data_IF_294156105432
#
_entry.id   IF_294156105432
#
_cell.length_a   1.000
_cell.length_b   1.000
_cell.length_c   1.000
_cell.angle_alpha   90.00
_cell.angle_beta   90.00
_cell.angle_gamma   90.00
#
_symmetry.space_group_name_H-M   'P 1'
#
loop_
_entity.id
_entity.type
_entity.pdbx_description
1 polymer ?
#
# COMPACT_ATOMS: atom_id res chain seq x y z
N UNK A 1 -49.73 51.67 -18.19
CA UNK A 1 -49.21 50.61 -17.73
C UNK A 1 -48.75 50.10 -16.29
N UNK A 2 -49.34 48.99 -15.80
CA UNK A 2 -49.60 48.45 -14.61
C UNK A 2 -48.38 47.90 -14.13
N UNK A 3 -47.12 48.23 -12.76
CA UNK A 3 -46.86 47.24 -12.69
C UNK A 3 -46.45 47.41 -10.85
N UNK A 4 -47.42 46.20 -10.62
CA UNK A 4 -47.70 45.68 -9.14
C UNK A 4 -46.66 45.13 -8.60
N UNK A 5 -46.36 45.53 -7.02
CA UNK A 5 -45.65 44.80 -6.14
C UNK A 5 -45.88 43.45 -5.52
N UNK A 6 -45.08 42.27 -5.17
CA UNK A 6 -45.34 41.24 -4.68
C UNK A 6 -44.15 40.98 -4.32
N UNK A 7 -44.62 41.23 -2.93
CA UNK A 7 -43.64 40.56 -1.65
C UNK A 7 -43.88 38.94 -1.23
N UNK A 8 -42.56 38.43 -1.48
CA UNK A 8 -42.49 36.87 -0.62
C UNK A 8 -41.54 36.47 0.21
N UNK A 9 -41.88 36.18 1.66
CA UNK A 9 -41.63 35.43 2.14
C UNK A 9 -41.00 34.25 2.65
N UNK A 10 -39.80 33.90 3.21
CA UNK A 10 -39.68 32.51 3.98
C UNK A 10 -40.79 31.57 4.18
N UNK A 11 -40.56 30.24 3.54
CA UNK A 11 -40.74 29.47 4.29
C UNK A 11 -39.96 27.71 4.33
N UNK A 12 -39.29 26.95 5.12
CA UNK A 12 -38.95 25.73 5.19
C UNK A 12 -39.61 24.43 4.91
N UNK A 13 -38.59 23.84 4.31
CA UNK A 13 -38.79 22.10 4.07
C UNK A 13 -37.98 21.79 3.34
N UNK A 14 -37.67 20.28 4.25
CA UNK A 14 -36.46 19.66 3.70
C UNK A 14 -36.77 18.59 2.80
N UNK A 15 -36.72 18.36 1.58
CA UNK A 15 -36.63 16.98 0.98
C UNK A 15 -35.26 15.91 1.00
N UNK A 16 -36.27 15.11 1.52
CA UNK A 16 -35.45 13.78 1.63
C UNK A 16 -35.77 12.79 0.54
N UNK A 17 -35.39 12.39 -0.54
CA UNK A 17 -35.52 11.02 -1.47
C UNK A 17 -35.45 9.88 -1.04
N UNK A 18 -36.86 9.22 -1.05
CA UNK A 18 -37.78 7.94 -1.15
C UNK A 18 -36.57 7.02 -2.00
N UNK A 19 -36.58 5.99 -0.99
CA UNK A 19 -36.09 4.57 -1.73
C UNK A 19 -37.29 3.61 -1.82
N UNK A 20 -37.41 3.44 -2.64
CA UNK A 20 -39.17 2.54 -2.90
C UNK A 20 -38.04 0.88 -3.61
N UNK A 21 -38.31 0.11 -2.56
CA UNK A 21 -38.05 -1.22 -3.12
C UNK A 21 -39.48 -1.95 -3.65
N UNK A 22 -38.56 -3.08 -4.38
CA UNK A 22 -38.74 -4.15 -4.89
C UNK A 22 -39.87 -4.47 -5.69
N UNK A 23 -39.93 -5.26 -6.96
CA UNK A 23 -40.15 -7.06 -7.10
C UNK A 23 -40.04 -7.00 -8.78
N UNK A 24 -39.52 -8.56 -8.84
CA UNK A 24 -39.83 -9.05 -9.98
C UNK A 24 -38.99 -9.79 -10.48
N UNK A 25 -38.36 -10.67 -10.65
CA UNK A 25 -37.92 -11.93 -10.72
C UNK A 25 -37.48 -12.24 -12.41
N UNK A 26 -36.11 -12.65 -12.75
CA UNK A 26 -35.99 -13.69 -14.53
C UNK A 26 -34.64 -12.63 -14.80
N UNK A 27 -33.50 -12.73 -15.45
CA UNK A 27 -33.38 -13.72 -16.05
C UNK A 27 -31.49 -13.86 -15.66
N UNK A 28 -30.78 -15.33 -15.50
CA UNK A 28 -29.65 -15.38 -15.49
C UNK A 28 -28.48 -14.66 -16.68
N UNK A 29 -27.64 -13.85 -15.77
CA UNK A 29 -26.18 -13.71 -16.60
C UNK A 29 -24.93 -14.29 -15.97
N UNK A 30 -24.41 -15.06 -16.56
CA UNK A 30 -23.11 -15.42 -15.86
C UNK A 30 -22.09 -14.22 -16.36
N UNK A 31 -21.57 -13.62 -15.06
CA UNK A 31 -20.47 -12.48 -15.69
C UNK A 31 -20.14 -11.94 -14.19
N UNK A 32 -19.39 -12.40 -13.20
CA UNK A 32 -18.83 -12.82 -12.01
C UNK A 32 -18.92 -11.06 -11.73
N UNK A 33 -18.85 -10.56 -10.94
CA UNK A 33 -19.53 -9.33 -9.45
C UNK A 33 -18.04 -9.37 -9.50
N UNK A 34 -17.41 -8.19 -10.60
CA UNK A 34 -15.87 -7.19 -10.46
C UNK A 34 -16.53 -6.50 -8.95
N UNK A 35 -15.95 -7.41 -7.56
CA UNK A 35 -15.57 -6.74 -6.34
C UNK A 35 -14.94 -5.75 -6.10
N UNK A 36 -15.13 -4.91 -6.88
CA UNK A 36 -14.43 -3.55 -6.89
C UNK A 36 -12.97 -3.42 -5.28
N UNK A 37 -11.77 -4.20 -6.07
CA UNK A 37 -10.92 -4.65 -5.34
C UNK A 37 -9.66 -3.26 -4.95
N UNK A 38 -10.47 -2.66 -3.68
CA UNK A 38 -9.97 -1.64 -3.53
C UNK A 38 -8.05 -1.98 -2.42
N UNK A 39 -7.93 -2.98 -3.28
CA UNK A 39 -6.36 -3.53 -3.09
C UNK A 39 -5.56 -3.52 -3.51
N UNK A 40 -5.76 -3.19 -4.70
CA UNK A 40 -4.86 -3.82 -6.16
C UNK A 40 -4.07 -2.52 -6.71
N UNK A 41 -4.00 -1.12 -6.11
CA UNK A 41 -3.37 -0.63 -6.41
C UNK A 41 -2.10 -0.21 -5.51
N UNK A 42 -0.57 -0.47 -6.13
CA UNK A 42 0.26 -0.24 -5.63
C UNK A 42 1.29 0.64 -5.84
N UNK A 43 2.13 1.46 -5.48
CA UNK A 43 3.59 2.19 -5.70
C UNK A 43 4.54 1.27 -5.57
N UNK A 44 5.22 1.03 -6.85
CA UNK A 44 6.41 0.38 -6.78
C UNK A 44 7.61 1.12 -7.40
N UNK A 45 8.41 1.70 -5.52
CA UNK A 45 10.16 1.43 -6.55
C UNK A 45 10.54 0.80 -6.91
N UNK A 46 11.48 1.29 -8.50
CA UNK A 46 11.84 0.24 -9.47
C UNK A 46 12.96 0.88 -10.24
N UNK A 47 14.00 0.70 -10.83
CA UNK A 47 14.41 1.45 -11.67
C UNK A 47 14.38 1.27 -13.24
N UNK A 48 14.53 2.33 -13.90
CA UNK A 48 14.65 1.83 -15.09
C UNK A 48 14.85 0.65 -15.78
N UNK A 49 15.82 -0.46 -15.90
CA UNK A 49 15.98 -1.53 -16.15
C UNK A 49 14.52 -2.27 -15.87
N UNK A 50 14.31 -2.57 -14.55
CA UNK A 50 13.19 -3.48 -14.27
C UNK A 50 11.67 -2.97 -14.96
N UNK A 51 12.12 -1.51 -15.53
CA UNK A 51 10.62 -0.83 -16.35
C UNK A 51 10.94 -1.26 -17.70
N UNK A 52 12.28 -1.44 -18.42
CA UNK A 52 12.35 -1.82 -19.41
C UNK A 52 12.03 -3.48 -19.91
N UNK A 53 12.37 -4.30 -18.57
CA UNK A 53 12.52 -6.12 -18.82
C UNK A 53 11.05 -6.33 -18.20
N UNK A 54 9.90 -5.28 -18.24
CA UNK A 54 8.61 -5.94 -17.11
C UNK A 54 8.29 -6.48 -17.86
N UNK A 55 7.10 -7.36 -17.52
CA UNK A 55 6.44 -8.51 -18.21
C UNK A 55 5.13 -7.99 -18.75
N UNK A 56 4.14 -8.17 -19.70
CA UNK A 56 2.89 -8.14 -20.48
C UNK A 56 2.58 -9.30 -21.25
N UNK A 57 1.72 -9.59 -20.86
CA UNK A 57 1.31 -11.26 -21.29
C UNK A 57 0.21 -11.16 -22.54
N UNK A 58 -0.45 -9.81 -22.80
CA UNK A 58 -1.05 -9.11 -23.93
C UNK A 58 -1.16 -7.85 -24.04
N UNK A 59 -1.63 -7.29 -24.69
CA UNK A 59 -1.87 -5.71 -24.67
C UNK A 59 -2.57 -5.28 -23.56
N UNK A 60 -3.75 -5.85 -23.22
CA UNK A 60 -4.60 -5.10 -22.35
C UNK A 60 -4.18 -5.51 -20.83
N UNK A 61 -3.08 -7.06 -20.88
CA UNK A 61 -3.08 -7.06 -19.20
C UNK A 61 -1.64 -6.25 -18.44
N UNK A 62 -2.44 -5.89 -16.92
CA UNK A 62 -1.44 -5.24 -16.59
C UNK A 62 0.06 -5.67 -15.87
N UNK A 63 0.98 -4.89 -16.37
CA UNK A 63 2.76 -4.94 -16.12
C UNK A 63 2.69 -6.23 -14.55
N UNK A 64 4.06 -6.93 -15.56
CA UNK A 64 4.57 -7.62 -14.02
C UNK A 64 6.42 -6.97 -13.70
N UNK A 65 6.11 -6.87 -12.51
CA UNK A 65 8.14 -7.03 -12.12
C UNK A 65 7.95 -7.85 -11.40
N UNK A 66 9.02 -8.62 -11.70
CA UNK A 66 9.23 -9.22 -10.47
C UNK A 66 8.11 -10.85 -10.32
N UNK A 67 7.42 -11.04 -11.19
CA UNK A 67 6.57 -11.51 -11.37
C UNK A 67 4.97 -11.30 -10.51
N UNK A 68 5.51 -10.05 -10.25
CA UNK A 68 4.15 -9.82 -9.22
C UNK A 68 3.47 -8.19 -10.59
N UNK A 69 2.23 -7.93 -10.39
CA UNK A 69 1.48 -6.64 -11.02
C UNK A 69 1.72 -5.47 -10.53
N UNK A 70 1.78 -4.65 -11.31
CA UNK A 70 2.43 -3.31 -10.66
C UNK A 70 1.16 -1.93 -11.60
N UNK A 71 0.55 -1.69 -10.82
CA UNK A 71 -0.69 -0.67 -11.63
C UNK A 71 -0.15 1.30 -11.70
N UNK A 72 0.69 1.44 -10.79
CA UNK A 72 1.82 2.19 -10.45
C UNK A 72 3.52 2.36 -10.07
N UNK A 73 4.40 3.00 -10.53
CA UNK A 73 5.40 3.04 -9.99
C UNK A 73 6.25 4.13 -9.82
N UNK A 74 7.32 4.46 -9.11
CA UNK A 74 8.26 5.55 -8.63
C UNK A 74 9.38 4.99 -9.25
N UNK A 75 10.08 6.15 -9.84
CA UNK A 75 11.84 6.07 -9.58
C UNK A 75 12.29 7.35 -9.91
N UNK A 76 13.68 7.83 -9.30
CA UNK A 76 14.47 9.03 -9.31
C UNK A 76 15.58 8.76 -10.52
N UNK A 77 15.87 9.97 -11.37
CA UNK A 77 16.89 9.47 -12.50
C UNK A 77 16.98 11.19 -12.94
N UNK A 78 17.95 11.12 -13.80
CA UNK A 78 18.57 12.91 -14.54
C UNK A 78 17.54 12.67 -15.86
N UNK A 79 17.10 13.91 -15.68
CA UNK A 79 16.61 14.46 -16.79
C UNK A 79 17.91 14.69 -18.32
N UNK A 80 17.73 13.78 -19.09
CA UNK A 80 18.18 14.07 -20.50
C UNK A 80 17.95 15.20 -21.45
N UNK A 81 16.98 14.91 -21.48
CA UNK A 81 16.03 15.87 -22.60
C UNK A 81 14.86 15.92 -22.29
N UNK A 82 14.69 17.20 -22.13
CA UNK A 82 12.50 18.16 -22.10
C UNK A 82 11.67 18.24 -23.60
N UNK A 83 11.08 17.84 -24.18
CA UNK A 83 10.19 17.75 -25.34
C UNK A 83 9.16 18.38 -25.26
N UNK A 84 8.72 19.70 -24.98
CA UNK A 84 7.34 20.17 -24.99
C UNK A 84 6.38 19.73 -26.17
N UNK A 85 5.08 19.65 -26.20
CA UNK A 85 4.25 19.76 -27.06
C UNK A 85 3.15 20.11 -26.06
N UNK A 86 1.87 20.61 -27.27
CA UNK A 86 0.82 21.18 -26.73
C UNK A 86 0.08 20.61 -25.86
N UNK A 87 -0.54 19.48 -26.08
CA UNK A 87 -0.84 18.52 -25.37
C UNK A 87 -0.10 17.76 -24.06
N UNK A 88 1.46 17.77 -24.20
CA UNK A 88 2.30 17.08 -23.29
C UNK A 88 3.61 17.42 -23.35
N UNK A 89 4.30 17.02 -22.05
CA UNK A 89 5.82 17.69 -22.28
C UNK A 89 6.38 15.50 -21.70
N UNK A 90 6.88 15.70 -22.86
CA UNK A 90 7.85 14.17 -22.76
C UNK A 90 9.37 14.75 -22.47
N UNK A 91 9.80 14.04 -21.15
CA UNK A 91 11.06 13.80 -20.51
C UNK A 91 11.79 12.53 -21.11
N UNK A 92 12.86 12.71 -21.02
CA UNK A 92 13.70 11.53 -21.21
C UNK A 92 14.80 11.25 -20.15
N UNK A 93 14.47 10.08 -19.24
CA UNK A 93 14.90 10.24 -18.01
C UNK A 93 15.89 8.71 -18.08
N UNK A 94 17.07 9.51 -17.68
CA UNK A 94 18.01 8.25 -17.16
C UNK A 94 19.03 7.94 -15.71
N UNK A 95 19.08 6.84 -15.09
CA UNK A 95 19.17 6.87 -13.83
C UNK A 95 20.20 5.57 -14.00
N UNK A 96 21.07 5.67 -14.74
CA UNK A 96 22.33 4.65 -14.74
C UNK A 96 22.01 3.21 -15.22
N UNK A 97 20.82 2.83 -14.64
CA UNK A 97 20.29 0.79 -15.37
C UNK A 97 19.65 1.00 -16.88
N UNK A 98 19.05 2.29 -17.38
CA UNK A 98 18.83 2.22 -18.52
C UNK A 98 17.71 3.73 -18.66
N UNK A 99 17.36 4.35 -19.83
CA UNK A 99 16.79 5.73 -20.48
C UNK A 99 15.40 5.27 -21.07
N UNK A 100 14.43 5.79 -20.42
CA UNK A 100 12.65 5.89 -20.61
C UNK A 100 12.04 7.19 -21.00
N UNK A 101 11.60 7.37 -21.68
CA UNK A 101 10.53 8.57 -21.91
C UNK A 101 9.08 8.26 -20.53
N UNK A 102 9.38 9.67 -20.50
CA UNK A 102 7.88 9.76 -19.26
C UNK A 102 7.49 11.31 -19.67
N UNK A 103 5.86 11.04 -20.02
CA UNK A 103 4.72 11.92 -20.33
C UNK A 103 4.25 12.55 -19.46
N UNK A 104 4.37 13.41 -19.30
CA UNK A 104 3.35 14.04 -18.55
C UNK A 104 2.14 14.87 -19.13
N UNK A 105 0.92 14.95 -19.15
CA UNK A 105 -0.22 15.67 -19.82
C UNK A 105 -0.43 16.74 -19.18
N UNK A 106 -0.59 17.55 -19.62
CA UNK A 106 -0.74 19.41 -19.57
C UNK A 106 -1.98 19.80 -19.87
N UNK A 107 -2.65 20.72 -19.33
CA UNK A 107 -3.81 21.67 -19.49
C UNK A 107 -3.23 22.70 -20.36
N UNK A 108 -3.61 23.09 -21.71
CA UNK A 108 -3.07 24.19 -22.51
C UNK A 108 -2.88 25.18 -21.56
N UNK A 109 -3.43 25.68 -20.39
CA UNK A 109 -3.50 26.37 -19.53
C UNK A 109 -2.04 26.57 -18.34
N UNK A 110 -1.81 25.60 -18.55
CA UNK A 110 -0.51 25.00 -17.66
C UNK A 110 0.86 24.83 -18.60
N UNK A 111 0.94 25.00 -19.41
CA UNK A 111 1.97 25.32 -20.48
C UNK A 111 2.43 26.17 -20.55
N UNK A 112 1.64 27.47 -20.64
CA UNK A 112 2.04 28.75 -20.25
C UNK A 112 2.25 29.32 -18.91
N UNK A 113 2.18 28.83 -17.66
CA UNK A 113 2.62 28.70 -16.27
C UNK A 113 3.73 28.59 -15.93
N UNK A 114 4.14 27.37 -16.58
CA UNK A 114 5.77 27.22 -16.56
C UNK A 114 6.51 28.14 -16.66
N UNK A 115 6.16 29.24 -17.54
CA UNK A 115 7.39 30.20 -17.54
C UNK A 115 6.87 31.61 -16.67
N UNK A 116 5.64 31.37 -15.92
CA UNK A 116 5.21 32.76 -15.34
C UNK A 116 5.24 32.48 -13.32
N UNK A 117 5.70 31.67 -13.24
CA UNK A 117 5.44 31.01 -11.88
C UNK A 117 6.92 31.89 -10.97
N UNK A 118 6.95 32.47 -10.32
CA UNK A 118 7.92 32.96 -9.28
C UNK A 118 9.04 32.41 -9.28
N UNK A 119 9.86 32.74 -8.81
CA UNK A 119 11.52 32.71 -8.48
C UNK A 119 11.85 31.89 -7.20
N UNK A 120 11.18 30.86 -6.74
CA UNK A 120 11.12 30.38 -5.41
C UNK A 120 11.07 28.45 -5.47
N UNK A 121 10.25 27.78 -6.30
CA UNK A 121 10.14 26.63 -6.65
C UNK A 121 11.36 25.92 -7.20
N UNK A 122 12.21 24.74 -6.59
CA UNK A 122 13.24 23.86 -7.96
C UNK A 122 12.03 23.86 -8.97
N UNK A 123 12.79 23.71 -10.51
CA UNK A 123 12.18 23.97 -11.99
C UNK A 123 12.84 22.55 -12.16
N UNK A 124 11.86 21.92 -13.08
CA UNK A 124 12.54 20.74 -13.85
C UNK A 124 13.29 21.33 -15.10
N UNK A 125 14.36 20.69 -15.38
CA UNK A 125 15.66 21.70 -15.96
C UNK A 125 16.05 20.21 -16.73
N UNK A 126 16.74 20.14 -17.46
CA UNK A 126 17.39 19.22 -18.44
C UNK A 126 19.20 19.29 -17.43
N UNK A 127 19.94 18.05 -17.18
CA UNK A 127 20.79 17.73 -16.38
C UNK A 127 20.33 17.56 -14.93
N UNK A 128 19.03 18.13 -14.29
CA UNK A 128 18.21 17.49 -12.81
C UNK A 128 17.77 16.95 -13.13
N UNK A 129 17.90 16.06 -11.72
CA UNK A 129 17.24 15.15 -10.93
C UNK A 129 15.79 15.38 -11.05
N UNK A 130 14.77 14.10 -11.37
CA UNK A 130 13.60 14.17 -10.77
C UNK A 130 13.40 12.85 -10.05
N UNK A 131 11.97 12.72 -9.12
CA UNK A 131 11.31 11.38 -8.79
C UNK A 131 10.26 11.66 -9.87
N UNK A 132 9.60 10.47 -10.22
CA UNK A 132 8.71 10.38 -11.09
C UNK A 132 7.79 9.66 -10.51
N UNK A 133 5.97 9.42 -10.39
CA UNK A 133 5.32 8.83 -10.20
C UNK A 133 4.51 9.02 -11.39
N UNK A 134 4.27 7.35 -11.57
CA UNK A 134 3.38 7.57 -13.00
C UNK A 134 3.03 5.62 -12.70
N UNK A 135 2.35 5.81 -14.52
CA UNK A 135 1.90 4.11 -14.64
C UNK A 135 2.92 3.79 -16.43
N UNK A 136 3.58 2.57 -16.36
CA UNK A 136 3.47 2.05 -17.38
C UNK A 136 3.07 1.86 -18.37
N UNK A 137 3.15 2.12 -19.44
CA UNK A 137 2.47 2.32 -20.95
C UNK A 137 3.43 1.44 -21.97
N UNK A 138 3.07 1.24 -22.75
CA UNK A 138 3.11 0.61 -24.17
C UNK A 138 2.49 0.89 -25.37
N UNK A 139 2.79 1.72 -25.78
CA UNK A 139 2.26 1.65 -27.57
C UNK A 139 2.74 1.85 -28.52
N UNK A 140 2.76 0.87 -29.40
CA UNK A 140 3.82 0.37 -30.68
C UNK A 140 4.91 -0.16 -30.21
N UNK A 141 4.66 -1.14 -29.01
CA UNK A 141 6.08 -1.46 -28.75
C UNK A 141 6.62 -1.18 -27.67
N UNK A 142 6.82 -0.06 -27.94
CA UNK A 142 7.78 1.37 -27.33
C UNK A 142 6.65 1.62 -25.65
N UNK A 143 7.81 1.24 -24.63
CA UNK A 143 7.92 1.42 -23.27
C UNK A 143 7.81 3.01 -23.22
N UNK A 144 6.50 3.52 -22.16
CA UNK A 144 6.88 4.98 -21.41
C UNK A 144 6.49 5.15 -20.34
N UNK A 145 6.51 6.14 -19.36
CA UNK A 145 5.84 6.29 -18.33
C UNK A 145 4.83 7.56 -18.41
N UNK A 146 3.51 6.63 -18.28
CA UNK A 146 2.45 8.09 -18.13
C UNK A 146 2.66 8.66 -16.82
N UNK A 147 3.01 9.95 -16.43
CA UNK A 147 3.16 10.64 -15.61
C UNK A 147 2.24 11.19 -14.44
N UNK A 148 2.05 11.28 -13.37
CA UNK A 148 1.08 11.75 -12.45
C UNK A 148 1.78 13.19 -11.92
N UNK A 149 2.87 12.63 -11.79
CA UNK A 149 3.50 13.87 -10.23
C UNK A 149 4.95 13.68 -10.82
N UNK A 150 5.73 14.78 -11.32
CA UNK A 150 6.86 14.62 -11.93
C UNK A 150 7.56 15.97 -10.82
N UNK A 151 8.73 15.80 -9.73
CA UNK A 151 9.04 16.29 -9.19
C UNK A 151 10.43 16.49 -8.97
N UNK A 152 11.11 18.06 -9.09
CA UNK A 152 12.01 17.87 -9.05
C UNK A 152 13.25 17.83 -7.56
N UNK A 153 14.06 17.22 -7.92
CA UNK A 153 15.45 16.65 -6.51
C UNK A 153 15.89 17.53 -6.07
N UNK A 154 15.66 18.10 -4.82
CA UNK A 154 16.56 18.88 -3.92
C UNK A 154 17.29 18.69 -2.60
N UNK A 155 17.27 17.22 -2.59
CA UNK A 155 18.43 16.65 -1.58
C UNK A 155 18.76 15.30 -2.47
N UNK A 156 20.47 15.34 -3.05
CA UNK A 156 20.86 14.39 -3.50
C UNK A 156 20.65 13.00 -2.73
N UNK A 157 20.69 12.76 -1.90
CA UNK A 157 20.30 11.60 -0.77
C UNK A 157 19.80 10.90 -0.95
N UNK A 158 18.52 11.08 -1.84
CA UNK A 158 17.12 10.74 -1.88
C UNK A 158 17.36 9.71 -3.67
N UNK A 159 18.67 10.09 -4.32
CA UNK A 159 19.19 9.62 -5.55
C UNK A 159 19.47 7.92 -4.82
N UNK A 160 19.93 8.03 -3.61
CA UNK A 160 20.86 6.68 -3.77
C UNK A 160 19.75 6.13 -2.70
N UNK A 161 18.83 6.80 -1.89
CA UNK A 161 17.89 5.93 -1.19
C UNK A 161 17.11 5.23 -2.11
N UNK A 162 16.65 5.89 -3.15
CA UNK A 162 15.90 5.34 -4.17
C UNK A 162 16.32 3.80 -4.20
N UNK A 163 17.51 3.94 -4.78
CA UNK A 163 18.31 2.80 -5.18
C UNK A 163 18.62 1.67 -4.29
N UNK A 164 18.72 2.25 -3.36
CA UNK A 164 18.45 0.98 -2.31
C UNK A 164 17.19 0.50 -1.73
N UNK A 165 16.27 1.53 -1.93
CA UNK A 165 14.59 0.82 -1.56
C UNK A 165 14.21 0.25 -2.78
N UNK A 166 14.57 0.44 -4.05
CA UNK A 166 14.21 -0.39 -5.34
C UNK A 166 14.66 -2.01 -5.44
N UNK A 167 15.92 -1.62 -4.89
CA UNK A 167 16.64 -3.18 -4.66
C UNK A 167 16.38 -3.92 -3.43
N UNK A 168 15.86 -3.17 -2.61
CA UNK A 168 15.33 -4.06 -1.26
C UNK A 168 13.73 -4.72 -1.86
N UNK A 169 13.29 -3.80 -2.05
CA UNK A 169 12.10 -4.27 -2.68
C UNK A 169 11.88 -5.54 -3.42
N UNK A 170 12.96 -5.37 -4.40
CA UNK A 170 12.96 -6.31 -5.67
C UNK A 170 13.50 -7.42 -4.72
N UNK A 171 14.43 -7.08 -3.94
CA UNK A 171 14.79 -8.74 -2.96
C UNK A 171 13.99 -9.47 -2.61
N UNK A 172 12.90 -8.54 -2.12
CA UNK A 172 11.72 -9.47 -1.32
C UNK A 172 11.08 -10.07 -2.07
N UNK A 173 10.70 -9.26 -3.63
CA UNK A 173 9.73 -10.08 -3.96
C UNK A 173 10.62 -11.64 -5.08
N UNK A 174 11.85 -11.17 -5.06
CA UNK A 174 12.69 -12.46 -5.59
C UNK A 174 12.93 -13.53 -4.97
N UNK A 175 13.09 -13.03 -3.39
CA UNK A 175 13.87 -13.97 -2.67
C UNK A 175 12.98 -14.36 -1.33
N UNK A 176 12.45 -13.42 -1.18
CA UNK A 176 11.13 -13.52 -0.05
C UNK A 176 12.04 -12.32 1.05
N UNK A 177 11.06 -12.25 2.25
CA UNK A 177 12.11 -11.65 3.27
C UNK A 177 12.77 -11.97 3.84
N UNK A 178 13.97 -10.76 4.59
CA UNK A 178 15.46 -11.83 4.52
C UNK A 178 15.25 -12.93 5.87
N UNK A 179 16.68 -13.55 5.86
CA UNK A 179 16.04 -14.70 6.36
C UNK A 179 16.47 -14.87 8.15
N UNK A 180 16.50 -13.27 8.69
CA UNK A 180 16.31 -13.24 10.23
C UNK A 180 14.85 -12.93 10.18
N UNK A 181 13.77 -12.50 9.55
CA UNK A 181 12.76 -12.81 9.69
C UNK A 181 12.17 -14.19 9.26
N UNK A 182 12.76 -15.16 8.64
CA UNK A 182 12.88 -16.44 8.36
C UNK A 182 13.34 -17.49 9.77
N UNK A 183 13.68 -17.20 10.21
CA UNK A 183 14.20 -17.74 11.99
C UNK A 183 13.25 -17.49 13.11
N UNK A 184 11.97 -17.40 12.55
CA UNK A 184 10.97 -17.62 13.56
C UNK A 184 10.18 -19.00 13.26
N UNK A 185 10.63 -19.50 11.88
CA UNK A 185 9.79 -20.68 11.54
C UNK A 185 11.26 -21.88 11.38
N UNK A 186 11.11 -22.70 12.07
CA UNK A 186 12.07 -23.82 11.82
C UNK A 186 13.31 -24.08 11.67
N UNK A 187 14.16 -23.67 12.36
CA UNK A 187 15.81 -24.32 12.07
C UNK A 187 16.02 -24.80 13.31
N UNK A 188 15.45 -26.85 13.55
CA UNK A 188 16.03 -27.67 13.96
C UNK A 188 16.80 -28.65 13.45
N UNK A 189 17.74 -28.30 13.76
CA UNK A 189 18.75 -29.88 13.42
C UNK A 189 19.93 -29.59 13.02
N UNK A 190 21.13 -29.67 13.68
CA UNK A 190 22.49 -30.12 12.92
C UNK A 190 23.80 -29.17 12.99
N UNK A 191 24.71 -29.16 14.48
CA UNK A 191 25.99 -28.68 14.33
C UNK A 191 26.39 -28.50 16.03
N UNK A 192 27.01 -29.36 16.72
CA UNK A 192 27.25 -29.66 17.59
C UNK A 192 28.96 -29.29 17.91
N UNK A 193 29.12 -28.08 18.26
CA UNK A 193 30.95 -27.79 19.07
C UNK A 193 30.43 -27.10 20.25
N UNK A 194 31.40 -27.29 21.52
CA UNK A 194 31.05 -27.34 22.95
C UNK A 194 32.02 -25.94 23.23
N UNK A 195 31.77 -25.36 24.49
CA UNK A 195 32.45 -24.09 25.10
C UNK A 195 31.84 -23.97 26.01
N UNK A 196 31.83 -23.57 27.24
CA UNK A 196 32.20 -23.28 28.53
C UNK A 196 31.93 -22.25 28.56
N UNK A 197 31.48 -20.81 29.39
CA UNK A 197 31.52 -21.45 30.48
C UNK A 197 30.51 -19.79 31.74
N UNK A 198 29.51 -20.54 32.20
CA UNK A 198 29.84 -20.24 33.49
C UNK A 198 29.39 -18.52 33.96
N UNK A 199 28.01 -18.36 34.56
CA UNK A 199 27.13 -16.92 34.69
C UNK A 199 26.13 -17.18 35.77
N UNK A 200 26.03 -17.60 37.53
CA UNK A 200 25.03 -18.02 38.24
C UNK A 200 24.09 -16.76 38.13
N UNK A 201 23.08 -17.42 38.78
CA UNK A 201 21.59 -16.77 39.54
C UNK A 201 20.68 -15.50 38.85
N UNK A 202 19.86 -15.27 39.13
CA UNK A 202 18.38 -16.23 40.02
C UNK A 202 17.23 -16.17 39.58
N UNK A 203 16.47 -17.33 40.35
CA UNK A 203 14.52 -17.03 40.33
C UNK A 203 13.79 -16.25 39.33
N UNK A 204 13.32 -18.05 38.42
CA UNK A 204 11.77 -17.84 38.33
C UNK A 204 11.99 -19.52 38.84
N UNK A 205 10.59 -19.50 39.90
CA UNK A 205 9.32 -20.48 40.19
C UNK A 205 8.39 -20.87 38.89
N UNK A 206 8.68 -21.39 38.01
CA UNK A 206 7.61 -22.70 37.91
C UNK A 206 6.09 -22.40 37.15
N UNK A 207 5.98 -22.87 36.46
CA UNK A 207 4.80 -23.24 35.25
C UNK A 207 4.06 -22.50 34.45
N UNK A 208 3.60 -22.40 32.63
CA UNK A 208 3.81 -23.81 32.59
C UNK A 208 3.08 -23.39 31.35
N UNK A 209 3.93 -24.51 30.28
CA UNK A 209 3.02 -24.92 28.66
C UNK A 209 4.51 -23.84 27.77
N UNK A 210 5.20 -24.65 27.08
CA UNK A 210 5.49 -24.04 26.04
C UNK A 210 4.90 -24.48 25.13
N UNK A 211 5.08 -23.55 24.10
CA UNK A 211 4.36 -22.96 22.85
C UNK A 211 5.04 -21.75 21.99
N UNK A 212 5.78 -22.00 20.92
CA UNK A 212 6.78 -21.16 19.96
C UNK A 212 5.95 -19.91 19.56
N UNK A 213 6.16 -18.95 20.19
CA UNK A 213 5.11 -17.70 20.09
C UNK A 213 5.93 -16.54 19.50
N UNK A 214 6.20 -15.92 18.35
CA UNK A 214 6.78 -14.46 18.89
C UNK A 214 6.60 -13.76 19.08
N UNK A 215 8.26 -12.98 20.13
CA UNK A 215 8.04 -12.50 20.87
C UNK A 215 7.13 -11.24 21.01
N UNK A 216 6.29 -11.34 21.51
CA UNK A 216 5.29 -10.38 21.72
C UNK A 216 5.40 -9.18 22.37
N UNK A 217 4.99 -7.61 22.34
CA UNK A 217 5.94 -6.78 23.14
C UNK A 217 4.94 -7.03 24.59
N UNK A 218 5.25 -6.38 25.64
CA UNK A 218 4.12 -6.40 27.08
C UNK A 218 2.99 -5.88 26.15
N UNK A 219 2.21 -7.15 26.58
CA UNK A 219 0.69 -6.93 26.42
C UNK A 219 -0.07 -7.35 27.57
N UNK A 220 -1.27 -6.49 27.88
CA UNK A 220 -2.21 -7.02 29.23
C UNK A 220 -2.39 -8.40 28.85
N UNK A 221 -3.44 -9.23 30.16
CA UNK A 221 -3.15 -10.79 30.36
C UNK A 221 -4.43 -10.51 29.10
N UNK A 222 -5.64 -9.87 29.40
CA UNK A 222 -6.87 -10.12 28.28
C UNK A 222 -6.16 -10.31 26.57
N UNK A 223 -5.15 -8.91 26.73
CA UNK A 223 -4.79 -8.76 24.70
C UNK A 223 -3.91 -10.20 24.62
N UNK A 224 -3.18 -10.98 25.52
CA UNK A 224 -2.55 -11.90 24.98
C UNK A 224 -3.63 -13.24 24.78
N UNK A 225 -4.54 -13.12 25.86
CA UNK A 225 -5.46 -14.37 25.44
C UNK A 225 -5.98 -14.12 24.00
N UNK A 226 -6.64 -12.82 23.90
CA UNK A 226 -7.12 -12.40 22.37
C UNK A 226 -6.23 -12.63 21.28
N UNK A 227 -5.09 -12.05 21.30
CA UNK A 227 -4.20 -12.55 20.12
C UNK A 227 -3.91 -13.94 19.95
N UNK A 228 -3.76 -14.82 20.87
CA UNK A 228 -3.46 -16.20 20.76
C UNK A 228 -5.05 -16.84 20.50
N UNK A 229 -5.86 -16.25 20.51
CA UNK A 229 -7.67 -16.81 20.17
C UNK A 229 -7.47 -16.67 18.56
N UNK A 230 -6.94 -15.41 17.95
CA UNK A 230 -6.86 -14.96 16.76
C UNK A 230 -5.78 -15.87 16.24
N UNK A 231 -4.69 -16.46 16.41
CA UNK A 231 -3.85 -17.18 15.90
C UNK A 231 -3.55 -18.66 15.81
N UNK A 232 -4.74 -19.42 17.13
CA UNK A 232 -4.95 -20.28 16.91
C UNK A 232 -6.11 -21.28 16.18
N UNK A 233 -7.41 -19.91 15.46
CA UNK A 233 -8.36 -20.13 14.98
C UNK A 233 -7.99 -20.10 13.09
N UNK A 234 -8.86 -21.38 12.57
CA UNK A 234 -8.53 -21.24 11.47
C UNK A 234 -8.70 -19.58 10.56
N UNK A 235 -7.49 -19.24 10.13
CA UNK A 235 -7.77 -18.21 9.26
C UNK A 235 -8.32 -17.76 8.06
N UNK A 236 -9.38 -17.66 7.98
CA UNK A 236 -10.40 -17.42 6.97
C UNK A 236 -9.91 -15.39 6.78
N UNK A 237 -9.63 -14.99 5.70
CA UNK A 237 -9.42 -13.45 5.26
C UNK A 237 -10.26 -12.53 6.02
N UNK A 238 -10.90 -12.90 6.72
CA UNK A 238 -12.22 -12.10 7.47
C UNK A 238 -12.19 -12.06 8.99
N UNK A 239 -11.11 -12.37 9.58
CA UNK A 239 -10.94 -12.78 10.84
C UNK A 239 -11.92 -13.21 11.80
N UNK A 240 -11.99 -12.78 12.82
CA UNK A 240 -13.38 -13.36 14.19
C UNK A 240 -13.82 -11.84 14.45
N UNK A 241 -15.64 -11.95 14.63
CA UNK A 241 -15.97 -11.15 15.23
C UNK A 241 -15.95 -10.77 16.95
N UNK A 242 -15.93 -9.82 17.05
CA UNK A 242 -16.18 -9.35 18.89
C UNK A 242 -16.68 -10.33 20.00
N UNK A 243 -17.56 -11.14 18.77
CA UNK A 243 -18.77 -12.43 19.69
C UNK A 243 -18.07 -12.95 20.15
N UNK A 244 -17.87 -13.89 18.68
CA UNK A 244 -16.71 -14.69 18.85
C UNK A 244 -15.76 -15.05 19.35
N UNK A 245 -14.90 -14.11 19.82
CA UNK A 245 -14.20 -14.09 20.55
C UNK A 245 -14.12 -13.92 21.93
N UNK A 246 -14.94 -13.30 22.49
CA UNK A 246 -16.08 -13.03 23.36
C UNK A 246 -16.52 -14.29 24.50
N UNK A 247 -16.93 -15.12 23.60
CA UNK A 247 -17.23 -16.43 23.68
C UNK A 247 -16.27 -17.75 23.69
N UNK A 248 -15.46 -17.55 23.04
CA UNK A 248 -13.74 -18.35 22.89
C UNK A 248 -12.85 -17.78 24.35
N UNK A 249 -13.01 -17.21 24.45
CA UNK A 249 -12.32 -16.14 25.90
C UNK A 249 -13.14 -16.55 26.75
N UNK A 250 -13.93 -16.12 27.11
CA UNK A 250 -14.97 -16.03 28.09
C UNK A 250 -14.77 -14.76 29.14
N UNK A 251 -14.66 -14.06 27.95
CA UNK A 251 -14.52 -12.11 28.47
C UNK A 251 -15.84 -11.54 27.80
N UNK A 252 -16.01 -10.63 28.80
CA UNK A 252 -17.78 -9.91 28.65
C UNK A 252 -17.03 -9.03 27.62
N UNK A 253 -17.53 -8.46 26.68
CA UNK A 253 -17.61 -7.83 25.18
C UNK A 253 -17.02 -6.22 25.43
N UNK A 254 -17.29 -5.91 26.55
CA UNK A 254 -16.32 -4.45 26.83
C UNK A 254 -14.82 -4.69 27.15
N UNK A 255 -14.16 -5.77 27.76
CA UNK A 255 -13.17 -6.00 28.00
C UNK A 255 -12.48 -6.50 26.87
N UNK A 256 -12.99 -7.80 26.33
CA UNK A 256 -12.50 -7.52 24.44
C UNK A 256 -12.49 -6.54 23.58
N UNK A 257 -13.26 -5.59 23.59
CA UNK A 257 -13.18 -4.07 22.81
C UNK A 257 -11.84 -3.63 23.45
N UNK A 258 -11.68 -3.53 24.94
CA UNK A 258 -10.16 -2.39 25.21
C UNK A 258 -9.21 -3.27 25.18
N UNK A 259 -9.31 -4.52 24.89
CA UNK A 259 -8.22 -5.15 24.63
C UNK A 259 -7.41 -5.47 23.19
N UNK A 260 -8.50 -5.15 22.51
CA UNK A 260 -8.64 -5.14 20.91
C UNK A 260 -8.12 -3.96 20.58
N UNK A 261 -8.64 -2.77 21.35
CA UNK A 261 -8.13 -1.45 20.82
C UNK A 261 -6.54 -1.20 21.22
N UNK A 262 -6.18 -1.87 22.58
CA UNK A 262 -4.54 -2.49 22.79
C UNK A 262 -3.70 -2.64 21.52
N UNK A 263 -4.63 -3.91 21.25
CA UNK A 263 -3.68 -4.73 20.16
C UNK A 263 -3.54 -3.74 18.93
N UNK A 264 -4.68 -3.19 18.38
CA UNK A 264 -4.51 -2.55 17.42
C UNK A 264 -3.49 -1.26 17.14
N UNK A 265 -3.89 -0.42 18.61
CA UNK A 265 -2.78 0.39 19.24
C UNK A 265 -1.00 0.04 18.77
N UNK A 266 -0.83 -1.30 19.10
CA UNK A 266 0.20 -1.98 19.32
C UNK A 266 1.07 -2.51 17.43
N UNK A 267 -0.14 -2.01 16.42
CA UNK A 267 -0.36 -2.99 15.36
C UNK A 267 -0.62 -4.42 15.33
N UNK A 268 -0.81 -4.86 16.09
CA UNK A 268 -1.03 -6.36 16.14
C UNK A 268 -1.84 -7.43 15.35
N UNK A 269 -3.38 -6.55 15.52
CA UNK A 269 -4.45 -6.84 14.79
C UNK A 269 -4.87 -5.27 13.44
N UNK A 270 -5.60 -5.89 13.00
CA UNK A 270 -6.16 -4.65 11.99
C UNK A 270 -7.88 -5.17 11.80
N UNK A 271 -8.65 -4.28 11.61
CA UNK A 271 -10.13 -4.82 11.04
C UNK A 271 -10.60 -4.75 10.16
N UNK A 272 -11.14 -5.64 9.48
CA UNK A 272 -11.53 -6.43 7.91
C UNK A 272 -13.08 -6.30 7.95
N UNK A 273 -14.14 -6.75 8.14
CA UNK A 273 -15.06 -6.87 7.59
C UNK A 273 -15.99 -5.41 8.11
N UNK A 274 -16.32 -5.30 9.47
CA UNK A 274 -16.22 -3.99 10.13
C UNK A 274 -15.37 -3.27 11.69
N UNK A 275 -16.05 -3.08 11.91
CA UNK A 275 -14.78 -2.23 13.10
C UNK A 275 -15.08 -3.07 14.36
N UNK A 276 -15.85 -4.57 14.39
CA UNK A 276 -16.02 -5.46 15.61
C UNK A 276 -15.30 -6.36 14.83
N UNK A 277 -14.46 -6.70 13.86
CA UNK A 277 -14.06 -8.04 14.07
C UNK A 277 -12.60 -7.51 13.38
N UNK A 278 -11.34 -8.37 13.63
CA UNK A 278 -10.47 -8.23 13.62
C UNK A 278 -9.63 -9.33 13.09
N UNK A 279 -8.14 -9.72 12.51
CA UNK A 279 -7.76 -10.85 12.27
C UNK A 279 -5.98 -10.33 12.26
N UNK A 280 -5.44 -11.22 12.15
CA UNK A 280 -3.63 -10.65 13.13
C UNK A 280 -2.55 -10.04 12.06
N UNK A 281 -2.01 -9.31 11.76
CA UNK A 281 -1.31 -8.72 11.27
C UNK A 281 -0.01 -9.23 10.92
N UNK A 282 0.03 -10.06 9.54
CA UNK A 282 1.26 -10.98 9.67
C UNK A 282 2.32 -9.79 8.81
N UNK A 283 2.75 -9.56 9.80
CA UNK A 283 4.41 -8.76 9.31
C UNK A 283 5.30 -9.43 8.83
#
# INVERSE_FOLDING_TARGET
MDYGYGNYQNNAGGGGFMNNGSQGIGENSPGGSASKTYGKDTLRPVTIKQIIDAQQAHPDADFKVDGVEVTQLTFVGQIRNISTQTTNITYKIDDGTGTVEVKQWVDSDVVNSMDTATDAKPKLMENSYARVWGKLKSFSGKRHVGAHIIRPITDHNEVQYHLLEATAVHLFFTRGPPEQLKKGGNAAQGGAAPGQQVGVGGNAADNGGGQSGRALPPLSGPARKIYHTLETSPQSNEGLNVQDISSRVGMQVNDVLKAADELLSQGLIYTTVDDNTWAILDM
#
